data_IF_242754147683
#
_entry.id   IF_242754147683
#
_cell.length_a   1.000
_cell.length_b   1.000
_cell.length_c   1.000
_cell.angle_alpha   90.00
_cell.angle_beta   90.00
_cell.angle_gamma   90.00
#
_symmetry.space_group_name_H-M   'P 1'
#
loop_
_entity.id
_entity.type
_entity.pdbx_description
1 polymer ?
#
# COMPACT_ATOMS: atom_id res chain seq x y z
N UNK A 1 16.28 -2.37 16.77
CA UNK A 1 15.95 -3.06 17.29
C UNK A 1 15.75 -3.13 18.35
N UNK A 2 15.16 -3.07 17.58
CA UNK A 2 14.51 -3.05 17.38
C UNK A 2 14.83 -2.94 17.82
N UNK A 3 14.84 -2.94 17.02
CA UNK A 3 14.84 -3.24 17.25
C UNK A 3 14.53 -2.84 17.54
N UNK A 4 14.14 -3.08 17.39
CA UNK A 4 14.00 -3.55 17.61
C UNK A 4 14.19 -3.65 17.43
N UNK A 5 13.48 -3.21 16.70
CA UNK A 5 13.58 -3.27 17.24
C UNK A 5 13.97 -3.69 17.07
N UNK A 6 13.32 -3.63 16.33
CA UNK A 6 12.93 -3.97 16.71
C UNK A 6 13.32 -4.05 16.10
N UNK A 7 12.94 -3.94 15.56
CA UNK A 7 12.61 -4.23 16.14
C UNK A 7 13.21 -4.27 15.80
N UNK A 8 12.65 -4.28 15.58
CA UNK A 8 12.94 -4.53 15.15
C UNK A 8 13.00 -5.30 14.99
N UNK A 9 13.08 -4.73 14.54
CA UNK A 9 13.18 -5.40 14.49
C UNK A 9 12.98 -5.31 14.44
N UNK A 10 13.03 -5.23 13.82
CA UNK A 10 13.05 -5.60 14.13
C UNK A 10 13.44 -5.33 13.92
N UNK A 11 12.53 -5.89 13.72
CA UNK A 11 12.62 -5.92 13.37
C UNK A 11 13.34 -6.03 13.36
N UNK A 12 13.42 -5.61 12.57
CA UNK A 12 13.32 -6.51 12.71
C UNK A 12 12.98 -6.39 12.34
N UNK A 13 12.88 -6.64 11.92
CA UNK A 13 13.07 -6.49 12.11
C UNK A 13 12.95 -6.27 11.60
N UNK A 14 13.25 -6.95 11.20
CA UNK A 14 13.38 -7.55 10.73
C UNK A 14 13.38 -8.07 10.28
N UNK A 15 13.44 -8.16 9.84
CA UNK A 15 13.65 -8.61 9.55
C UNK A 15 13.74 -8.99 8.42
N UNK A 16 13.40 -9.07 8.15
CA UNK A 16 13.44 -9.14 7.20
C UNK A 16 13.60 -9.88 6.52
N UNK A 17 13.88 -9.70 6.12
CA UNK A 17 13.58 -9.92 5.70
C UNK A 17 13.98 -10.79 5.26
N UNK A 18 13.84 -10.34 4.10
CA UNK A 18 13.70 -10.65 3.48
C UNK A 18 13.62 -10.61 2.33
N UNK A 19 14.15 -10.73 2.19
CA UNK A 19 13.99 -10.38 2.08
C UNK A 19 12.99 -9.78 0.79
N UNK A 20 13.35 -9.73 0.91
CA UNK A 20 13.08 -9.53 -0.05
C UNK A 20 11.62 -9.05 0.80
N UNK A 21 11.24 -9.30 1.08
CA UNK A 21 10.51 -8.11 1.34
C UNK A 21 10.78 -7.81 2.59
N UNK A 22 11.23 -7.78 3.05
CA UNK A 22 11.16 -6.88 4.19
C UNK A 22 11.01 -5.31 3.89
N UNK A 23 11.38 -5.22 2.71
CA UNK A 23 11.35 -3.66 2.64
C UNK A 23 9.46 -3.45 2.24
N UNK A 24 8.73 -4.47 2.52
CA UNK A 24 7.62 -4.22 3.19
C UNK A 24 7.11 -3.73 4.07
N UNK A 25 7.82 -3.39 5.01
CA UNK A 25 7.88 -2.87 6.72
C UNK A 25 8.30 -1.62 6.61
N UNK A 26 8.79 -1.38 5.65
CA UNK A 26 9.48 0.11 5.55
C UNK A 26 8.60 1.49 5.17
N UNK A 27 6.93 0.47 4.82
CA UNK A 27 6.28 1.59 4.84
C UNK A 27 5.65 1.60 5.64
N UNK A 28 5.58 3.65 5.85
CA UNK A 28 5.31 3.97 7.25
C UNK A 28 3.46 4.41 6.17
N UNK A 29 2.40 4.19 7.29
CA UNK A 29 1.18 4.46 6.79
C UNK A 29 0.29 4.67 7.83
N UNK A 30 -0.17 5.54 8.13
CA UNK A 30 -1.27 6.25 9.07
C UNK A 30 -2.79 5.44 8.64
N UNK A 31 -3.06 4.99 9.24
CA UNK A 31 -4.40 4.66 9.28
C UNK A 31 -5.64 5.25 8.90
N UNK A 32 -6.45 5.05 8.28
CA UNK A 32 -7.75 6.05 8.49
C UNK A 32 -8.99 5.76 8.56
N UNK A 33 -10.13 6.22 8.78
CA UNK A 33 -11.43 5.95 8.43
C UNK A 33 -11.26 5.65 6.75
N UNK A 34 -11.79 4.05 6.44
CA UNK A 34 -12.07 3.81 5.22
C UNK A 34 -13.16 4.90 4.59
N UNK A 35 -12.25 4.96 3.34
CA UNK A 35 -13.57 5.83 2.41
C UNK A 35 -13.31 5.75 0.91
N UNK A 36 -14.23 5.77 0.16
CA UNK A 36 -14.49 5.30 -0.82
C UNK A 36 -13.81 6.38 -1.93
N UNK A 37 -12.89 5.86 -2.73
CA UNK A 37 -12.38 6.86 -3.55
C UNK A 37 -12.68 6.36 -5.01
N UNK A 38 -12.49 7.16 -6.17
CA UNK A 38 -12.79 7.36 -7.69
C UNK A 38 -11.50 7.12 -8.54
N UNK A 39 -11.18 7.00 -9.26
CA UNK A 39 -9.90 6.25 -10.13
C UNK A 39 -10.71 8.03 -11.25
N UNK A 40 -9.55 8.68 -11.76
CA UNK A 40 -10.08 10.16 -12.35
C UNK A 40 -8.95 9.54 -13.38
N UNK A 41 -7.77 9.51 -13.61
CA UNK A 41 -6.84 9.05 -14.63
C UNK A 41 -7.06 7.82 -15.28
N UNK A 42 -6.67 7.96 -16.93
CA UNK A 42 -7.12 6.77 -17.20
C UNK A 42 -6.80 5.42 -17.05
N UNK A 43 -5.90 5.01 -16.31
CA UNK A 43 -5.68 4.13 -16.00
C UNK A 43 -4.76 4.09 -14.42
N UNK A 44 -4.63 3.50 -13.65
CA UNK A 44 -3.95 3.80 -12.30
C UNK A 44 -3.41 2.32 -11.78
N UNK A 45 -2.10 2.38 -11.67
CA UNK A 45 -1.72 1.14 -11.24
C UNK A 45 -1.53 1.45 -10.08
N UNK A 46 -1.80 -0.10 -9.31
CA UNK A 46 -2.04 -0.59 -7.98
C UNK A 46 -0.97 -1.58 -8.04
N UNK A 47 0.20 -1.10 -6.43
CA UNK A 47 1.65 -1.81 -6.51
C UNK A 47 1.21 -2.09 -5.31
N UNK A 48 2.43 -2.93 -4.96
CA UNK A 48 2.82 -3.68 -3.84
C UNK A 48 3.09 -2.82 -2.72
N UNK A 49 4.03 -2.28 -3.32
CA UNK A 49 4.70 -0.82 -2.46
C UNK A 49 4.38 0.14 -3.26
N UNK A 50 4.83 1.19 -2.44
CA UNK A 50 5.01 2.78 -3.36
C UNK A 50 5.90 2.43 -4.18
N UNK A 51 5.52 3.61 -5.41
CA UNK A 51 6.65 2.73 -6.83
C UNK A 51 7.29 1.54 -7.00
N UNK A 52 6.67 0.80 -6.25
CA UNK A 52 7.57 -0.43 -6.37
C UNK A 52 6.64 -1.90 -7.24
N UNK A 53 6.42 -3.07 -7.38
CA UNK A 53 5.90 -3.76 -8.21
C UNK A 53 4.07 -3.25 -8.51
N UNK A 54 4.07 -3.45 -9.88
CA UNK A 54 2.43 -3.41 -10.38
C UNK A 54 1.96 -4.48 -10.03
N UNK A 55 0.70 -4.32 -9.30
CA UNK A 55 -0.17 -5.77 -8.54
C UNK A 55 -1.27 -5.92 -9.47
N UNK A 56 -2.00 -4.68 -10.14
CA UNK A 56 -3.09 -4.38 -11.12
C UNK A 56 -2.61 -3.40 -11.76
N UNK A 57 -4.37 -3.10 -12.22
CA UNK A 57 -4.39 -2.26 -13.17
C UNK A 57 -6.00 -1.97 -12.96
N UNK A 58 -6.57 -0.09 -12.62
CA UNK A 58 -7.95 0.25 -12.57
C UNK A 58 -7.75 1.01 -13.54
N UNK A 59 -9.57 0.68 -14.08
CA UNK A 59 -9.68 2.01 -14.78
C UNK A 59 -10.10 3.18 -14.17
N UNK A 60 -10.24 3.99 -15.49
CA UNK A 60 -11.14 5.31 -14.92
C UNK A 60 -12.47 5.25 -14.54
N UNK A 61 -12.67 5.25 -13.36
CA UNK A 61 -14.54 5.23 -13.10
C UNK A 61 -14.46 4.36 -11.73
N UNK A 62 -13.33 3.92 -12.00
CA UNK A 62 -13.61 2.10 -10.96
C UNK A 62 -13.57 2.96 -9.19
N UNK A 63 -14.06 2.33 -8.41
CA UNK A 63 -14.43 2.36 -6.86
C UNK A 63 -13.24 1.67 -6.30
N UNK A 64 -12.63 2.26 -5.39
CA UNK A 64 -11.79 1.72 -4.63
C UNK A 64 -11.85 1.92 -3.02
N UNK A 65 -11.87 0.95 -2.19
CA UNK A 65 -11.99 2.08 -0.51
C UNK A 65 -10.81 1.34 -0.09
N UNK A 66 -10.61 2.48 0.44
CA UNK A 66 -8.99 2.72 1.43
C UNK A 66 -9.00 3.08 2.38
N UNK A 67 -8.14 2.65 3.25
CA UNK A 67 -7.77 2.55 4.71
C UNK A 67 -6.75 2.89 4.95
N UNK A 68 -5.80 3.57 4.45
CA UNK A 68 -4.77 3.98 4.90
C UNK A 68 -3.84 5.14 4.31
N UNK A 69 -2.60 6.10 4.63
CA UNK A 69 -2.31 7.30 3.64
C UNK A 69 -0.72 6.72 4.16
N UNK A 70 -0.05 7.27 2.98
CA UNK A 70 1.46 6.94 3.42
C UNK A 70 1.55 8.17 4.45
N UNK A 71 2.89 8.30 4.42
CA UNK A 71 3.44 9.44 5.74
C UNK A 71 3.58 10.88 4.82
N UNK A 72 4.06 10.32 3.51
CA UNK A 72 4.13 11.81 2.99
C UNK A 72 2.91 11.95 2.14
N UNK A 73 1.82 11.24 2.45
CA UNK A 73 0.41 11.74 2.03
C UNK A 73 0.27 11.66 0.40
N UNK A 74 0.90 10.89 -0.52
CA UNK A 74 0.94 10.59 -1.72
C UNK A 74 0.11 9.37 -2.37
N UNK A 75 -0.08 8.44 -1.39
CA UNK A 75 -0.54 7.27 -1.39
C UNK A 75 -1.07 6.66 -0.63
N UNK A 76 -2.52 5.70 -1.36
CA UNK A 76 -3.27 5.42 -0.42
C UNK A 76 -3.03 3.73 -0.40
N UNK A 77 -3.46 3.33 0.92
CA UNK A 77 -3.38 1.78 1.10
C UNK A 77 -4.99 1.24 0.60
N UNK A 78 -4.57 0.33 0.36
CA UNK A 78 -6.18 -1.04 0.33
C UNK A 78 -5.66 -2.54 0.23
N UNK A 79 -6.57 -2.91 0.38
CA UNK A 79 -6.61 -4.14 0.36
C UNK A 79 -6.95 -4.86 -0.69
N UNK A 80 -6.20 -5.75 -1.41
CA UNK A 80 -6.55 -6.32 -2.85
C UNK A 80 -6.54 -8.36 -2.48
N UNK A 81 -6.97 -9.16 -3.39
CA UNK A 81 -6.43 -10.29 -3.47
C UNK A 81 -5.52 -10.59 -3.85
N UNK A 82 -3.90 -11.24 -3.43
CA UNK A 82 -3.31 -11.48 -3.92
C UNK A 82 -3.52 -12.85 -4.16
N UNK A 83 -2.94 -12.92 -5.87
CA UNK A 83 -2.73 -14.18 -7.01
C UNK A 83 -1.86 -15.48 -6.05
N UNK A 84 -1.50 -15.52 -4.90
CA UNK A 84 -0.85 -16.72 -4.68
C UNK A 84 -1.57 -17.06 -3.07
N UNK A 85 -2.66 -16.29 -3.27
CA UNK A 85 -3.81 -16.45 -2.10
C UNK A 85 -4.39 -15.54 -0.93
N UNK A 86 -5.31 -15.59 -0.52
CA UNK A 86 -5.36 -14.90 0.56
C UNK A 86 -5.70 -13.48 -0.21
N UNK A 87 -5.22 -12.30 1.09
CA UNK A 87 -4.89 -10.86 0.81
C UNK A 87 -4.25 -10.08 1.34
N UNK A 88 -3.73 -8.71 0.71
CA UNK A 88 -2.21 -7.91 1.12
C UNK A 88 -2.59 -6.82 0.93
N UNK A 89 -2.01 -6.21 1.25
CA UNK A 89 -2.32 -4.53 1.00
C UNK A 89 -1.49 -4.19 -0.53
N UNK A 90 -2.25 -3.01 -0.64
CA UNK A 90 -1.51 -2.81 -2.14
C UNK A 90 -1.35 -0.78 -2.06
N UNK A 91 -1.09 -0.11 -3.26
CA UNK A 91 -0.83 1.53 -2.75
C UNK A 91 -1.00 1.72 -4.43
N UNK A 92 -2.14 3.08 -3.75
CA UNK A 92 -2.35 3.67 -5.52
C UNK A 92 -1.90 5.23 -5.00
N UNK A 93 -1.22 5.69 -6.34
CA UNK A 93 -1.23 7.48 -6.03
C UNK A 93 -2.30 8.11 -5.93
N UNK A 94 -2.79 8.92 -4.95
CA UNK A 94 -3.76 9.86 -4.17
C UNK A 94 -3.94 10.44 -5.24
N UNK A 95 -2.59 11.12 -6.29
CA UNK A 95 -3.50 12.66 -7.14
C UNK A 95 -4.38 11.79 -8.06
N UNK A 96 -4.38 10.74 -8.50
CA UNK A 96 -5.31 10.10 -9.84
C UNK A 96 -6.35 9.53 -8.99
N UNK A 97 -6.85 10.00 -8.18
CA UNK A 97 -8.15 9.42 -7.43
C UNK A 97 -8.97 11.13 -6.90
N UNK A 98 -10.21 10.66 -6.55
CA UNK A 98 -11.00 11.59 -5.59
C UNK A 98 -11.40 10.68 -4.63
N UNK A 99 -11.98 11.62 -3.72
CA UNK A 99 -12.73 10.90 -2.78
C UNK A 99 -14.32 11.05 -3.44
N UNK A 100 -15.08 10.61 -2.94
CA UNK A 100 -16.38 10.47 -3.27
C UNK A 100 -17.64 10.10 -2.16
#
# INVERSE_FOLDING_TARGET
MEDLNMNKLNENELSAVDGGTAEASAVKVRPIEPIWVEVTASSLNCRYTPNGEIAKVYERGHRLKVDGITADGEWYRLLIYNPKGGTCYAYIYKQYTRRI
#
